data_IF_953530299558
#
_entry.id   IF_953530299558
#
_cell.length_a   1.000
_cell.length_b   1.000
_cell.length_c   1.000
_cell.angle_alpha   90.00
_cell.angle_beta   90.00
_cell.angle_gamma   90.00
#
_symmetry.space_group_name_H-M   'P 1'
#
loop_
_entity.id
_entity.type
_entity.pdbx_description
1 polymer ?
#
# COMPACT_ATOMS: atom_id res chain seq x y z
N UNK A 1 -13.45 8.28 31.91
CA UNK A 1 -13.00 7.35 30.69
C UNK A 1 -14.23 7.86 29.47
N UNK A 2 -13.97 8.13 28.27
CA UNK A 2 -13.98 8.73 27.32
C UNK A 2 -14.30 7.29 26.33
N UNK A 3 -15.57 7.24 26.34
CA UNK A 3 -16.14 5.72 25.07
C UNK A 3 -15.59 6.52 23.12
N UNK A 4 -14.13 6.21 22.98
CA UNK A 4 -14.16 6.52 21.26
C UNK A 4 -15.03 5.45 20.69
N UNK A 5 -15.32 6.49 19.38
CA UNK A 5 -16.21 5.47 18.41
C UNK A 5 -15.54 4.61 17.78
N UNK A 6 -16.18 3.56 17.09
CA UNK A 6 -15.28 2.60 16.67
C UNK A 6 -14.76 2.98 14.96
N UNK A 7 -15.21 3.89 14.44
CA UNK A 7 -14.74 4.28 13.22
C UNK A 7 -13.48 5.16 13.30
N UNK A 8 -13.41 5.84 14.09
CA UNK A 8 -12.15 6.47 14.49
C UNK A 8 -11.24 5.56 15.44
N UNK A 9 -11.61 4.63 16.11
CA UNK A 9 -10.11 3.28 16.23
C UNK A 9 -10.11 3.02 15.09
N UNK A 10 -10.93 2.63 14.12
CA UNK A 10 -10.55 1.90 12.59
C UNK A 10 -9.45 2.87 11.48
N UNK A 11 -9.76 3.73 12.16
CA UNK A 11 -9.29 5.25 11.21
C UNK A 11 -7.72 5.06 11.91
N UNK A 12 -7.42 4.92 12.95
CA UNK A 12 -6.26 5.80 13.51
C UNK A 12 -5.56 3.84 13.93
N UNK A 13 -5.78 3.02 13.65
CA UNK A 13 -5.33 1.59 13.36
C UNK A 13 -5.53 0.75 14.83
N UNK A 14 -6.48 1.57 15.88
CA UNK A 14 -6.34 0.95 17.41
C UNK A 14 -7.44 -0.20 17.15
N UNK A 15 -7.12 -1.12 18.42
CA UNK A 15 -8.03 -2.35 18.82
C UNK A 15 -9.49 -2.19 19.11
N UNK A 16 -10.44 -2.74 19.11
CA UNK A 16 -11.59 -2.27 19.18
C UNK A 16 -12.10 -2.59 20.64
N UNK A 17 -11.53 -3.56 21.08
CA UNK A 17 -11.95 -3.96 22.73
C UNK A 17 -11.33 -3.20 24.21
N UNK A 18 -9.80 -2.07 24.19
CA UNK A 18 -9.37 -1.42 24.76
C UNK A 18 -9.68 0.01 24.90
N UNK A 19 -10.51 0.52 26.08
CA UNK A 19 -10.67 1.27 26.58
C UNK A 19 -8.86 2.54 26.35
N UNK A 20 -9.45 3.22 25.32
CA UNK A 20 -7.70 4.00 25.18
C UNK A 20 -7.87 5.17 25.92
N UNK A 21 -6.76 5.30 26.87
CA UNK A 21 -6.69 6.48 27.80
C UNK A 21 -5.83 7.75 26.97
N UNK A 22 -4.77 7.57 26.53
CA UNK A 22 -4.17 9.28 26.27
C UNK A 22 -2.79 8.81 25.60
N UNK A 23 -2.82 7.18 25.03
CA UNK A 23 -1.56 7.42 23.51
C UNK A 23 -2.43 7.31 22.83
N UNK A 24 -2.08 8.15 21.38
CA UNK A 24 -2.94 7.37 20.08
C UNK A 24 -1.15 7.08 19.75
N UNK A 25 -0.94 6.11 19.69
CA UNK A 25 0.26 5.67 19.02
C UNK A 25 -0.35 5.15 17.53
N UNK A 26 -0.05 6.05 16.37
CA UNK A 26 -0.52 5.81 15.51
C UNK A 26 0.40 4.45 14.83
N UNK A 27 -0.68 3.33 14.78
CA UNK A 27 -0.04 1.92 14.09
C UNK A 27 0.40 2.34 12.24
N UNK A 28 1.74 1.61 12.38
CA UNK A 28 2.04 2.33 10.75
C UNK A 28 1.23 1.14 10.32
N UNK A 29 0.69 1.58 9.28
CA UNK A 29 0.23 0.19 8.43
C UNK A 29 1.43 -0.05 7.15
N UNK A 30 1.74 -1.21 7.11
CA UNK A 30 2.42 -1.58 6.20
C UNK A 30 1.84 -0.97 4.99
N UNK A 31 2.71 -0.74 3.79
CA UNK A 31 1.88 -0.50 2.68
C UNK A 31 2.12 -1.88 1.93
N UNK A 32 1.21 -1.91 1.62
CA UNK A 32 1.50 -3.23 0.22
C UNK A 32 1.58 -2.36 -0.42
N UNK A 33 2.61 -3.44 -1.86
CA UNK A 33 2.69 -2.80 -3.18
C UNK A 33 1.44 -2.50 -4.04
N UNK A 34 1.31 -1.71 -4.66
CA UNK A 34 -0.04 -1.04 -5.09
C UNK A 34 0.02 -2.18 -6.45
N UNK A 35 -1.02 -2.74 -6.85
CA UNK A 35 -1.57 -3.42 -7.98
C UNK A 35 -2.61 -3.12 -8.94
N UNK A 36 -2.60 -3.05 -10.12
CA UNK A 36 -3.52 -3.12 -10.36
C UNK A 36 -4.34 -3.91 -11.48
N UNK A 37 -5.43 -4.11 -12.04
CA UNK A 37 -6.06 -4.42 -13.10
C UNK A 37 -6.02 -5.19 -14.72
N UNK A 38 -5.25 -3.48 -15.09
CA UNK A 38 -4.94 -3.75 -16.26
C UNK A 38 -3.33 -3.38 -16.44
N UNK A 39 -2.95 -3.73 -17.91
CA UNK A 39 -1.22 -3.65 -17.95
C UNK A 39 -0.87 -1.82 -18.24
N UNK A 40 -1.94 -1.33 -18.51
CA UNK A 40 -2.46 -0.26 -19.20
C UNK A 40 -2.15 0.58 -18.23
N UNK A 41 -3.05 0.68 -16.88
CA UNK A 41 -3.57 1.22 -15.81
C UNK A 41 -1.99 0.97 -15.25
N UNK A 42 -1.03 0.37 -15.24
CA UNK A 42 -0.28 -0.27 -14.31
C UNK A 42 1.32 0.83 -15.08
N UNK A 43 0.85 0.56 -16.37
CA UNK A 43 2.18 1.22 -17.33
C UNK A 43 2.31 2.56 -17.06
N UNK A 44 0.59 3.47 -17.15
CA UNK A 44 0.33 5.27 -16.63
C UNK A 44 1.27 5.25 -15.64
N UNK A 45 0.57 4.62 -14.47
CA UNK A 45 1.08 4.78 -13.36
C UNK A 45 2.57 5.06 -12.97
N UNK A 46 3.18 3.73 -13.90
CA UNK A 46 4.83 4.15 -13.79
C UNK A 46 5.17 5.35 -14.40
N UNK A 47 5.07 5.73 -15.36
CA UNK A 47 5.03 6.72 -16.31
C UNK A 47 4.79 8.10 -15.36
N UNK A 48 3.41 8.10 -14.64
CA UNK A 48 3.19 9.34 -13.71
C UNK A 48 4.26 9.61 -12.30
N UNK A 49 4.85 8.38 -12.12
CA UNK A 49 6.01 8.63 -10.87
C UNK A 49 7.57 8.31 -11.69
N UNK A 50 7.53 8.77 -12.85
CA UNK A 50 8.61 8.94 -13.64
C UNK A 50 9.54 7.92 -13.77
N UNK A 51 9.17 6.47 -13.77
CA UNK A 51 9.67 5.55 -14.02
C UNK A 51 9.44 5.39 -15.58
N UNK A 52 11.31 4.84 -16.38
CA UNK A 52 11.13 4.84 -17.33
C UNK A 52 11.08 3.60 -17.36
N UNK A 53 10.46 2.41 -18.96
CA UNK A 53 9.91 1.17 -19.40
C UNK A 53 11.22 0.22 -19.04
N UNK A 54 12.45 0.89 -19.15
CA UNK A 54 13.80 0.11 -18.96
C UNK A 54 13.79 -0.44 -17.12
N UNK A 55 13.02 0.54 -16.40
CA UNK A 55 13.21 0.57 -14.99
C UNK A 55 12.11 -0.07 -13.96
N UNK A 56 11.20 -0.78 -14.64
CA UNK A 56 10.13 -1.35 -14.19
C UNK A 56 10.05 -2.73 -15.12
N UNK A 57 9.61 -3.66 -14.12
CA UNK A 57 9.06 -4.94 -14.89
C UNK A 57 7.23 -5.17 -14.32
N UNK A 58 6.47 -5.69 -14.86
CA UNK A 58 5.20 -6.23 -14.79
C UNK A 58 5.09 -7.11 -14.28
N UNK A 59 5.09 -7.52 -13.10
CA UNK A 59 4.69 -8.84 -12.59
C UNK A 59 3.30 -9.03 -12.40
N UNK A 60 2.93 -10.30 -12.91
CA UNK A 60 1.63 -10.96 -12.86
C UNK A 60 1.35 -11.63 -11.13
N UNK A 61 0.32 -10.75 -10.26
CA UNK A 61 0.39 -11.32 -9.15
C UNK A 61 -1.30 -12.50 -8.83
N UNK A 62 -0.82 -13.43 -7.94
CA UNK A 62 -2.35 -14.11 -7.44
C UNK A 62 -3.17 -13.66 -6.70
N UNK A 63 -4.29 -13.86 -6.80
CA UNK A 63 -5.74 -13.56 -7.10
C UNK A 63 -6.02 -12.21 -8.10
N UNK A 64 -7.27 -12.35 -9.10
CA UNK A 64 -7.17 -11.76 -10.11
C UNK A 64 -6.57 -11.61 -11.06
N UNK A 65 -5.37 -11.89 -11.07
CA UNK A 65 -4.27 -11.79 -12.45
C UNK A 65 -3.28 -9.98 -12.04
N UNK A 66 -3.49 -9.62 -10.67
CA UNK A 66 -3.37 -7.84 -10.96
C UNK A 66 -1.54 -7.73 -11.32
N UNK A 67 -1.41 -6.90 -11.79
CA UNK A 67 -0.42 -6.45 -12.28
C UNK A 67 -0.05 -5.33 -11.19
N UNK A 68 1.52 -5.93 -10.68
CA UNK A 68 2.56 -5.45 -10.06
C UNK A 68 3.76 -4.76 -10.47
N UNK A 69 3.99 -3.26 -10.24
CA UNK A 69 5.28 -2.44 -10.70
C UNK A 69 6.21 -2.69 -9.65
N UNK A 70 7.14 -3.48 -10.22
CA UNK A 70 8.15 -4.06 -9.47
C UNK A 70 9.57 -3.39 -9.95
N UNK A 71 10.14 -2.46 -9.79
CA UNK A 71 11.60 -1.51 -9.70
C UNK A 71 12.33 -2.96 -10.19
N UNK A 72 12.87 -3.00 -11.76
CA UNK A 72 13.71 -3.38 -12.44
C UNK A 72 15.32 -2.84 -11.39
N UNK A 73 15.81 -3.75 -9.64
CA UNK A 73 17.16 -3.19 -9.70
C UNK A 73 18.16 -3.80 -10.52
N UNK A 74 19.11 -2.51 -11.21
CA UNK A 74 19.82 -2.12 -11.89
C UNK A 74 21.11 -2.81 -10.82
N UNK A 75 21.25 -3.93 -11.20
CA UNK A 75 22.39 -4.38 -10.31
C UNK A 75 24.03 -3.80 -10.37
N UNK A 76 23.87 -2.78 -9.67
CA UNK A 76 25.38 -2.13 -9.17
C UNK A 76 26.25 -3.51 -8.94
N UNK A 77 26.87 -3.38 -9.45
CA UNK A 77 28.12 -4.59 -9.74
C UNK A 77 29.37 -3.59 -8.79
#
# INVERSE_FOLDING_TARGET
MQKIHTAIKRRLGLSRRRSHYYFFHFGTKKRRPKTFKTEKAANEWAIKNGLKPEQYALKKVKKEKRFQVVRAIQSNK
#
